data_IF_808090525549
#
_entry.id   IF_808090525549
#
_cell.length_a   1.000
_cell.length_b   1.000
_cell.length_c   1.000
_cell.angle_alpha   90.00
_cell.angle_beta   90.00
_cell.angle_gamma   90.00
#
_symmetry.space_group_name_H-M   'P 1'
#
loop_
_entity.id
_entity.type
_entity.pdbx_description
1 polymer ?
#
# COMPACT_ATOMS: atom_id res chain seq x y z
N UNK A 1 50.88 21.54 -38.02
CA UNK A 1 50.73 20.97 -36.67
C UNK A 1 50.24 22.41 -35.88
N UNK A 2 49.35 22.02 -35.08
CA UNK A 2 48.39 22.76 -33.92
C UNK A 2 47.34 23.32 -35.04
N UNK A 3 45.64 23.03 -34.69
CA UNK A 3 45.51 22.93 -32.89
C UNK A 3 43.97 22.66 -33.43
N UNK A 4 43.98 21.69 -32.49
CA UNK A 4 42.39 21.45 -32.00
C UNK A 4 41.59 22.25 -31.75
N UNK A 5 40.14 22.13 -32.18
CA UNK A 5 39.26 22.98 -31.01
C UNK A 5 37.73 22.43 -31.34
N UNK A 6 37.54 21.53 -30.30
CA UNK A 6 36.30 21.19 -30.34
C UNK A 6 35.88 21.51 -29.74
N UNK A 7 34.08 22.30 -29.51
CA UNK A 7 33.50 22.88 -28.65
C UNK A 7 32.17 22.29 -28.31
N UNK A 8 32.48 21.38 -27.38
CA UNK A 8 31.52 20.83 -26.90
C UNK A 8 30.42 21.42 -25.99
N UNK A 9 29.31 21.88 -26.62
CA UNK A 9 28.37 22.98 -25.89
C UNK A 9 27.85 21.39 -24.51
N UNK A 10 28.02 21.57 -23.55
CA UNK A 10 27.52 20.73 -22.87
C UNK A 10 25.43 21.68 -22.16
N UNK A 11 24.77 21.11 -23.05
CA UNK A 11 23.22 21.42 -22.91
C UNK A 11 23.21 20.79 -21.12
N UNK A 12 23.15 21.16 -20.45
CA UNK A 12 23.17 20.91 -19.14
C UNK A 12 20.66 21.21 -19.26
N UNK A 13 20.78 19.84 -19.63
CA UNK A 13 18.99 19.84 -19.74
C UNK A 13 18.94 19.15 -18.06
N UNK A 14 18.69 20.11 -17.07
CA UNK A 14 18.40 19.68 -15.69
C UNK A 14 17.03 18.90 -15.64
N UNK A 15 17.10 17.77 -15.75
CA UNK A 15 15.65 16.90 -15.67
C UNK A 15 15.59 16.54 -14.18
N UNK A 16 14.76 17.61 -14.12
CA UNK A 16 14.08 17.79 -12.48
C UNK A 16 13.24 16.48 -12.66
N UNK A 17 13.55 15.51 -11.98
CA UNK A 17 12.76 14.12 -11.36
C UNK A 17 11.71 14.41 -10.80
N UNK A 18 10.52 15.12 -10.97
CA UNK A 18 9.20 14.93 -10.68
C UNK A 18 9.42 14.04 -9.99
N UNK A 19 9.01 13.53 -8.62
CA UNK A 19 9.03 12.29 -7.63
C UNK A 19 7.21 13.22 -7.60
N UNK A 20 6.41 11.92 -8.79
CA UNK A 20 5.05 11.70 -8.78
C UNK A 20 4.87 10.86 -7.13
N UNK A 21 4.59 11.55 -6.80
CA UNK A 21 3.78 11.28 -5.37
C UNK A 21 2.67 10.10 -5.67
N UNK A 22 3.04 8.77 -5.74
CA UNK A 22 2.49 7.67 -6.00
C UNK A 22 1.20 7.22 -4.76
N UNK A 23 0.43 8.05 -5.25
CA UNK A 23 -0.68 7.58 -3.93
C UNK A 23 -1.00 5.53 -4.29
N UNK A 24 -0.81 5.44 -2.62
CA UNK A 24 -0.80 4.06 -2.59
C UNK A 24 -2.11 3.69 -3.00
N UNK A 25 -2.27 2.47 -3.94
CA UNK A 25 -3.79 1.87 -4.79
C UNK A 25 -4.12 0.63 -3.51
N UNK A 26 -3.37 -0.19 -2.80
CA UNK A 26 -3.46 -0.85 -1.90
C UNK A 26 -2.60 -0.81 -0.81
N UNK A 27 -3.00 -1.23 0.40
CA UNK A 27 -2.87 -1.48 1.56
C UNK A 27 -3.34 -2.70 2.15
N UNK A 28 -2.69 -3.22 3.78
CA UNK A 28 -2.25 -4.32 4.28
C UNK A 28 -2.88 -4.50 5.57
N UNK A 29 -3.73 -5.02 5.59
CA UNK A 29 -4.55 -5.21 6.95
C UNK A 29 -4.50 -6.56 7.44
N UNK A 30 -4.74 -6.57 9.30
CA UNK A 30 -4.44 -7.38 10.15
C UNK A 30 -5.92 -8.47 10.08
N UNK A 31 -5.83 -9.88 9.73
CA UNK A 31 -7.28 -10.78 9.87
C UNK A 31 -6.98 -11.75 11.13
N UNK A 32 -8.11 -11.85 12.00
CA UNK A 32 -8.06 -13.04 12.79
C UNK A 32 -8.35 -14.14 11.92
N UNK A 33 -8.21 -15.65 12.84
CA UNK A 33 -8.82 -16.76 12.06
C UNK A 33 -10.06 -16.97 11.45
N UNK A 34 -11.00 -15.66 11.99
CA UNK A 34 -12.54 -15.63 11.61
C UNK A 34 -12.46 -14.60 10.93
N UNK A 35 -11.29 -14.23 10.49
CA UNK A 35 -12.12 -12.93 9.45
C UNK A 35 -11.97 -11.94 9.96
N UNK A 36 -12.13 -11.35 11.16
CA UNK A 36 -12.13 -10.21 11.75
C UNK A 36 -10.91 -9.06 11.71
N UNK A 37 -11.28 -8.11 12.02
CA UNK A 37 -9.71 -7.04 11.99
C UNK A 37 -9.17 -6.65 12.89
N UNK A 38 -7.80 -7.03 12.89
CA UNK A 38 -7.08 -7.10 14.24
C UNK A 38 -6.15 -5.88 13.77
N UNK A 39 -5.96 -5.13 15.09
CA UNK A 39 -4.95 -3.73 14.91
C UNK A 39 -3.72 -3.67 14.11
N UNK A 40 -2.97 -3.68 13.29
CA UNK A 40 -1.82 -3.30 13.00
C UNK A 40 -0.48 -2.69 14.00
N UNK A 41 0.06 -3.48 14.54
CA UNK A 41 0.85 -2.82 15.69
C UNK A 41 2.87 -2.55 14.50
N UNK A 42 2.98 -1.13 14.76
CA UNK A 42 3.69 -0.44 14.47
C UNK A 42 4.61 -0.03 15.07
N UNK A 43 6.22 -0.39 15.22
CA UNK A 43 7.36 -0.14 16.18
C UNK A 43 8.46 0.92 15.50
N UNK A 44 8.84 1.39 15.84
CA UNK A 44 10.03 2.32 15.41
C UNK A 44 11.12 1.99 16.17
N UNK A 45 12.20 1.33 15.13
CA UNK A 45 13.68 0.72 15.78
C UNK A 45 14.43 1.69 16.41
N UNK A 46 14.71 1.51 17.69
CA UNK A 46 15.70 2.28 18.63
C UNK A 46 16.83 3.09 18.06
N UNK A 47 17.31 2.02 16.72
CA UNK A 47 18.99 2.29 16.29
C UNK A 47 18.78 2.96 14.94
N UNK A 48 18.37 4.43 14.72
CA UNK A 48 18.11 4.96 13.81
C UNK A 48 19.36 5.01 12.60
N UNK A 49 18.86 3.94 11.63
CA UNK A 49 19.95 4.25 10.25
C UNK A 49 18.65 5.17 9.21
N UNK A 50 17.78 4.62 9.43
CA UNK A 50 16.69 5.91 8.94
C UNK A 50 15.26 5.85 9.66
N UNK A 51 14.75 6.69 9.93
CA UNK A 51 13.94 7.52 11.16
C UNK A 51 12.15 7.34 10.70
N UNK A 52 12.27 7.40 9.21
CA UNK A 52 11.24 7.16 8.22
C UNK A 52 10.26 5.46 7.87
N UNK A 53 11.04 4.83 8.53
CA UNK A 53 10.84 3.17 8.43
C UNK A 53 10.07 2.68 9.62
N UNK A 54 8.78 2.90 9.52
CA UNK A 54 7.76 1.77 10.29
C UNK A 54 8.15 0.62 10.47
N UNK A 55 8.06 -0.57 11.12
CA UNK A 55 8.03 -1.65 10.63
C UNK A 55 7.05 -2.11 11.20
N UNK A 56 5.53 -2.20 10.81
CA UNK A 56 4.35 -2.82 10.93
C UNK A 56 3.92 -4.09 11.34
N UNK A 57 3.51 -4.62 12.13
CA UNK A 57 3.27 -6.37 11.60
C UNK A 57 2.11 -6.79 12.28
N UNK A 58 1.31 -7.88 12.15
CA UNK A 58 0.24 -8.46 12.38
C UNK A 58 0.67 -9.76 13.48
N UNK A 59 1.10 -9.07 14.72
CA UNK A 59 1.51 -10.74 15.73
C UNK A 59 0.52 -11.54 15.83
N UNK A 60 -0.56 -10.98 15.78
CA UNK A 60 -1.96 -11.78 16.39
C UNK A 60 -2.96 -12.62 15.29
N UNK A 61 -2.64 -12.26 14.15
CA UNK A 61 -3.34 -12.55 12.93
C UNK A 61 -2.65 -13.07 11.67
N UNK A 62 -2.77 -12.39 10.15
CA UNK A 62 -2.52 -12.93 9.33
C UNK A 62 -2.50 -11.71 8.18
N UNK A 63 -1.64 -11.17 7.40
CA UNK A 63 -1.17 -9.83 6.87
C UNK A 63 -1.70 -10.08 5.40
N UNK A 64 -3.45 -9.25 5.32
CA UNK A 64 -4.09 -9.60 3.67
C UNK A 64 -3.78 -8.00 3.10
N UNK A 65 -3.46 -8.34 1.97
CA UNK A 65 -3.60 -7.24 1.12
C UNK A 65 -4.51 -6.92 0.39
N UNK A 66 -5.25 -5.48 0.60
CA UNK A 66 -6.62 -5.34 0.30
C UNK A 66 -6.29 -4.05 -0.47
N UNK A 67 -7.25 -3.23 -1.45
CA UNK A 67 -7.08 -2.00 -2.12
C UNK A 67 -7.68 -1.10 -1.50
N UNK A 68 -7.11 0.01 -1.75
CA UNK A 68 -7.63 1.23 -0.80
C UNK A 68 -8.87 1.54 -1.97
N UNK A 69 -10.08 2.45 -1.58
CA UNK A 69 -11.24 2.27 -1.78
C UNK A 69 -11.13 3.64 -3.03
N UNK A 70 -10.84 3.83 -4.21
CA UNK A 70 -11.22 4.91 -5.18
C UNK A 70 -11.64 6.11 -4.17
N UNK A 71 -11.61 7.19 -4.96
CA UNK A 71 -12.36 8.61 -4.69
C UNK A 71 -14.11 8.35 -4.96
N UNK A 72 -14.45 8.59 -3.90
CA UNK A 72 -16.01 9.06 -3.51
C UNK A 72 -16.36 7.44 -3.63
N UNK A 73 -15.84 6.29 -3.05
CA UNK A 73 -16.44 5.06 -3.52
C UNK A 73 -16.22 4.62 -1.39
N UNK A 74 -17.28 4.36 -0.87
CA UNK A 74 -16.99 3.29 0.10
C UNK A 74 -16.36 2.27 0.51
N UNK A 75 -16.22 1.95 1.46
CA UNK A 75 -15.76 0.44 1.88
C UNK A 75 -16.90 -0.31 1.84
N UNK A 76 -17.09 -1.21 1.78
CA UNK A 76 -18.46 -2.26 2.18
C UNK A 76 -19.03 -2.56 3.39
N UNK A 77 -20.37 -2.47 3.57
CA UNK A 77 -20.48 -2.83 4.64
C UNK A 77 -20.62 -4.22 5.65
N UNK A 78 -20.44 -4.03 6.76
CA UNK A 78 -19.95 -5.15 7.62
C UNK A 78 -21.30 -5.99 7.64
N UNK A 79 -20.89 -7.25 6.91
CA UNK A 79 -22.11 -8.37 6.76
C UNK A 79 -21.15 -9.92 6.14
N UNK A 80 -22.43 -10.57 6.46
CA UNK A 80 -21.76 -11.98 5.79
C UNK A 80 -21.11 -12.30 4.84
N UNK A 81 -21.15 -11.44 3.50
CA UNK A 81 -20.37 -11.82 2.63
C UNK A 81 -19.36 -11.18 2.60
N UNK A 82 -18.71 -10.09 3.52
CA UNK A 82 -17.67 -9.45 3.61
C UNK A 82 -16.72 -10.49 4.16
N UNK A 83 -17.39 -10.85 5.49
CA UNK A 83 -16.62 -12.35 6.74
C UNK A 83 -16.41 -13.46 6.08
N UNK A 84 -17.45 -13.84 4.48
CA UNK A 84 -17.01 -15.28 4.12
C UNK A 84 -15.52 -15.22 2.92
N UNK A 85 -15.73 -13.48 2.38
CA UNK A 85 -14.38 -13.05 1.88
C UNK A 85 -13.17 -12.98 3.00
N UNK A 86 -12.78 -12.42 3.93
CA UNK A 86 -11.82 -12.04 4.95
C UNK A 86 -11.68 -13.46 5.11
N UNK A 87 -12.22 -14.17 5.72
CA UNK A 87 -11.85 -16.00 6.43
C UNK A 87 -11.07 -16.59 4.88
N UNK A 88 -11.84 -16.61 3.68
CA UNK A 88 -11.12 -16.60 2.38
C UNK A 88 -9.77 -16.43 2.54
N UNK A 89 -9.61 -14.97 2.52
CA UNK A 89 -8.51 -14.01 2.25
C UNK A 89 -7.26 -14.38 3.50
N UNK A 90 -7.76 -14.74 4.40
CA UNK A 90 -6.78 -15.33 5.75
C UNK A 90 -5.85 -16.62 4.97
N UNK A 91 -6.32 -17.40 4.46
CA UNK A 91 -5.75 -17.90 3.78
C UNK A 91 -4.92 -17.97 2.40
N UNK A 92 -5.44 -17.24 1.43
CA UNK A 92 -4.52 -17.02 0.14
C UNK A 92 -3.93 -15.28 0.42
N UNK A 93 -3.75 -15.10 1.73
CA UNK A 93 -3.40 -13.24 2.14
C UNK A 93 -3.85 -12.09 0.78
N UNK A 94 -5.00 -12.56 0.08
CA UNK A 94 -5.61 -11.38 -0.34
C UNK A 94 -7.14 -11.19 -0.28
N UNK A 95 -7.52 -9.99 -0.30
CA UNK A 95 -8.41 -9.15 -0.74
C UNK A 95 -8.78 -8.66 -1.93
N UNK A 96 -7.56 -8.47 -2.79
CA UNK A 96 -7.19 -7.52 -3.86
C UNK A 96 -7.99 -7.85 -5.12
N UNK A 97 -8.84 -7.88 -5.42
CA UNK A 97 -9.99 -7.91 -6.64
C UNK A 97 -11.13 -8.32 -6.01
N UNK A 98 -11.37 -8.92 -5.03
CA UNK A 98 -12.73 -9.03 -4.75
C UNK A 98 -13.73 -8.48 -4.33
N UNK A 99 -14.83 -9.18 -4.71
CA UNK A 99 -15.98 -8.26 -4.65
C UNK A 99 -17.52 -9.16 -4.20
N UNK A 100 -18.36 -8.32 -3.57
CA UNK A 100 -19.17 -8.46 -2.90
C UNK A 100 -20.80 -7.72 -4.00
N UNK A 101 -21.29 -9.10 -4.23
CA UNK A 101 -21.87 -8.60 -6.02
C UNK A 101 -20.60 -7.43 -7.09
N UNK A 102 -21.83 -6.63 -7.27
CA UNK A 102 -21.17 -5.98 -8.41
C UNK A 102 -19.72 -4.64 -7.42
N UNK A 103 -19.76 -4.83 -5.88
CA UNK A 103 -18.82 -3.76 -5.33
C UNK A 103 -17.33 -4.21 -4.79
N UNK A 104 -16.36 -3.35 -5.24
CA UNK A 104 -15.22 -4.22 -4.68
C UNK A 104 -15.38 -4.45 -3.58
N UNK A 105 -14.25 -5.06 -2.86
CA UNK A 105 -13.88 -4.87 -1.17
C UNK A 105 -12.54 -4.34 -1.22
N UNK A 106 -12.85 -3.18 -0.70
CA UNK A 106 -11.76 -1.84 -0.15
C UNK A 106 -11.31 -1.19 0.96
N UNK A 107 -10.27 -0.90 1.27
CA UNK A 107 -10.27 -0.41 2.79
C UNK A 107 -10.52 1.30 2.18
N UNK A 108 -10.89 2.62 3.46
CA UNK A 108 -10.46 3.66 2.95
C UNK A 108 -9.22 4.02 3.30
N UNK A 109 -8.45 4.80 2.94
CA UNK A 109 -7.65 5.63 3.43
C UNK A 109 -6.99 5.85 4.98
N UNK A 110 -5.96 5.88 4.94
CA UNK A 110 -5.55 5.79 6.43
C UNK A 110 -5.37 6.96 6.79
N UNK A 111 -5.09 8.25 5.89
CA UNK A 111 -4.84 9.47 5.75
C UNK A 111 -5.49 9.93 4.66
N UNK A 112 -6.96 10.44 4.96
CA UNK A 112 -8.11 11.55 3.97
C UNK A 112 -7.28 12.50 3.49
#
# INVERSE_FOLDING_TARGET
>A
MKTLALVFALALAGAASAATSSTPTRTQICLDVSGATLPVVCSVPSSRLDNREYFCSCPDGERVDVAICPAGVKPPVENLALDRARRAAVRDGSLMGDRIGDRPICMAPRNP
#
